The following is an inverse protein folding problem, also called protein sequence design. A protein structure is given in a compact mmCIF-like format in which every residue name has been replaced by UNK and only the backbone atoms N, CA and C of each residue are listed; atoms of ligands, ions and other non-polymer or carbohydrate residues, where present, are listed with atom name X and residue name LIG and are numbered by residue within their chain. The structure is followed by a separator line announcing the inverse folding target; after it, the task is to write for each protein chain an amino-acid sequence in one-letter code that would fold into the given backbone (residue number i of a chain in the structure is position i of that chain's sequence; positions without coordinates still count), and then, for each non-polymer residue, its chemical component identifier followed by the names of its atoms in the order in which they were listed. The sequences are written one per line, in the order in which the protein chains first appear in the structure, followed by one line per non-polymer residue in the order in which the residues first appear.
data_IF_220763394886
#
_entry.id   IF_220763394886
#
_cell.length_a   1.000
_cell.length_b   1.000
_cell.length_c   1.000
_cell.angle_alpha   90.00
_cell.angle_beta   90.00
_cell.angle_gamma   90.00
#
_symmetry.space_group_name_H-M   'P 1'
#
loop_
_entity.id
_entity.type
_entity.pdbx_description
1 polymer ?
#
# COMPACT_ATOMS: atom_id res chain seq x y z
N UNK A 1 -40.98 -8.02 24.22
CA UNK A 1 -40.56 -6.70 23.28
C UNK A 1 -39.54 -6.85 23.32
N UNK A 2 -38.83 -8.05 22.64
CA UNK A 2 -37.32 -8.19 22.16
C UNK A 2 -36.99 -7.82 20.59
N UNK A 3 -35.96 -7.17 20.78
CA UNK A 3 -35.18 -6.30 19.49
C UNK A 3 -34.66 -7.70 18.51
N UNK A 4 -34.73 -7.63 17.37
CA UNK A 4 -34.01 -8.52 16.62
C UNK A 4 -32.33 -8.11 15.91
N UNK A 5 -31.98 -7.14 16.39
CA UNK A 5 -31.40 -6.36 15.50
C UNK A 5 -29.79 -6.97 16.78
N UNK A 6 -29.74 -7.76 16.77
CA UNK A 6 -28.30 -8.13 17.69
C UNK A 6 -28.38 -9.85 17.09
N UNK A 7 -27.62 -9.71 15.85
CA UNK A 7 -27.54 -10.80 15.43
C UNK A 7 -25.76 -10.10 14.07
N UNK A 8 -25.05 -9.39 14.80
CA UNK A 8 -23.89 -8.93 13.97
C UNK A 8 -23.25 -10.32 14.06
N UNK A 9 -23.09 -11.00 12.74
CA UNK A 9 -22.07 -11.94 11.91
C UNK A 9 -21.01 -10.99 12.22
N UNK A 10 -19.95 -11.42 13.80
CA UNK A 10 -18.55 -10.74 13.79
C UNK A 10 -17.80 -12.18 12.67
N UNK A 11 -17.67 -11.70 11.59
CA UNK A 11 -16.61 -12.21 10.87
C UNK A 11 -15.30 -12.70 11.20
N UNK A 12 -15.19 -14.24 12.00
CA UNK A 12 -14.27 -14.30 12.45
C UNK A 12 -13.10 -13.90 11.36
N UNK A 13 -11.82 -13.35 12.08
CA UNK A 13 -10.85 -12.91 10.83
C UNK A 13 -9.91 -14.48 10.69
N UNK A 14 -10.18 -14.85 9.03
CA UNK A 14 -9.45 -15.95 8.54
C UNK A 14 -8.12 -15.92 9.46
N UNK A 15 -7.80 -17.21 10.04
CA UNK A 15 -6.82 -17.91 10.92
C UNK A 15 -5.60 -17.64 9.87
N UNK A 16 -4.37 -16.57 10.44
CA UNK A 16 -3.44 -17.08 9.21
C UNK A 16 -2.86 -18.41 9.33
N UNK A 17 -2.36 -18.31 8.01
CA UNK A 17 -1.83 -19.59 7.85
C UNK A 17 -0.60 -20.38 8.69
N UNK A 18 -0.80 -21.37 8.96
CA UNK A 18 0.40 -22.24 9.82
C UNK A 18 1.87 -21.69 9.67
N UNK A 19 1.87 -21.98 7.86
CA UNK A 19 2.91 -21.58 6.88
C UNK A 19 2.86 -20.66 6.17
N UNK A 20 4.13 -19.66 6.31
CA UNK A 20 3.96 -18.54 5.54
C UNK A 20 3.75 -18.63 4.23
N UNK A 21 3.05 -17.50 3.48
CA UNK A 21 2.43 -17.61 1.94
C UNK A 21 3.67 -17.56 1.00
N UNK A 22 4.22 -18.46 0.23
CA UNK A 22 4.66 -18.30 -0.81
C UNK A 22 4.33 -17.14 -1.91
N UNK A 23 5.14 -17.04 -2.81
CA UNK A 23 5.06 -15.94 -3.67
C UNK A 23 4.30 -16.73 -4.98
N UNK A 24 4.67 -18.20 -5.15
CA UNK A 24 3.77 -19.10 -6.47
C UNK A 24 2.13 -18.85 -5.49
N UNK A 25 1.93 -19.40 -4.32
CA UNK A 25 0.86 -19.51 -3.62
C UNK A 25 -0.11 -18.10 -4.51
N UNK A 26 0.84 -16.84 -3.58
CA UNK A 26 0.01 -15.60 -3.74
C UNK A 26 -0.70 -15.10 -5.18
N UNK A 27 0.49 -15.77 -6.00
CA UNK A 27 0.32 -15.43 -7.50
C UNK A 27 -1.07 -16.01 -7.90
N UNK A 28 -1.27 -17.31 -7.86
CA UNK A 28 -2.41 -18.35 -8.12
C UNK A 28 -3.78 -17.64 -7.03
N UNK A 29 -3.48 -17.44 -5.98
CA UNK A 29 -4.96 -16.50 -5.56
C UNK A 29 -4.96 -15.28 -6.25
N UNK A 30 -4.40 -14.27 -6.84
CA UNK A 30 -4.29 -12.93 -7.49
C UNK A 30 -5.30 -13.61 -8.66
N UNK A 31 -4.53 -14.85 -9.43
CA UNK A 31 -5.15 -15.03 -10.56
C UNK A 31 -6.71 -15.56 -10.29
N UNK A 32 -6.81 -16.42 -9.26
CA UNK A 32 -8.03 -16.51 -8.68
C UNK A 32 -9.20 -15.82 -8.66
N UNK A 33 -8.53 -14.46 -8.21
CA UNK A 33 -9.13 -12.99 -7.89
C UNK A 33 -9.50 -12.41 -8.80
N UNK A 34 -9.29 -12.92 -10.44
CA UNK A 34 -9.42 -12.36 -11.58
C UNK A 34 -8.23 -11.45 -12.30
N UNK A 35 -7.42 -11.32 -11.34
CA UNK A 35 -5.75 -10.26 -12.14
C UNK A 35 -5.50 -10.88 -13.27
N UNK A 36 -5.38 -10.60 -14.52
CA UNK A 36 -4.86 -11.04 -15.78
C UNK A 36 -3.31 -10.22 -15.85
N UNK A 37 -2.90 -10.80 -17.15
CA UNK A 37 -1.39 -10.19 -17.33
C UNK A 37 -1.53 -9.05 -18.19
N UNK A 38 -1.45 -7.88 -18.31
CA UNK A 38 -1.93 -6.41 -18.37
C UNK A 38 -2.70 -5.65 -17.87
N UNK A 39 -3.33 -6.19 -16.54
CA UNK A 39 -3.77 -5.39 -15.75
C UNK A 39 -3.11 -4.71 -15.53
N UNK A 40 -3.32 -3.15 -14.85
CA UNK A 40 -3.31 -2.68 -13.83
C UNK A 40 -3.99 -2.46 -12.09
N UNK A 41 -3.11 -2.63 -11.15
CA UNK A 41 -3.62 -2.91 -10.07
C UNK A 41 -3.24 -2.10 -8.96
N UNK A 42 -4.00 -1.34 -8.26
CA UNK A 42 -3.73 -0.48 -7.17
C UNK A 42 -4.12 -1.46 -5.96
N UNK A 43 -3.19 -2.19 -5.38
CA UNK A 43 -3.46 -2.18 -4.36
C UNK A 43 -3.58 -2.18 -2.41
N UNK A 44 -4.42 -2.20 -2.46
CA UNK A 44 -4.69 -1.81 -0.92
C UNK A 44 -4.50 -2.69 0.26
N UNK A 45 -3.52 -2.58 0.65
CA UNK A 45 -2.88 -4.43 1.72
C UNK A 45 -3.02 -4.01 2.93
N UNK A 46 -3.55 -4.66 3.88
CA UNK A 46 -3.07 -4.64 5.62
C UNK A 46 -1.97 -6.04 5.31
N UNK A 47 -0.87 -6.19 5.81
CA UNK A 47 0.55 -7.08 5.83
C UNK A 47 -0.06 -7.96 6.76
N UNK A 48 -0.63 -7.45 7.73
CA UNK A 48 -1.12 -7.82 9.35
C UNK A 48 -2.98 -9.21 8.60
N UNK A 49 -2.96 -8.39 8.02
CA UNK A 49 -4.28 -9.20 7.89
C UNK A 49 -4.02 -10.41 6.89
N UNK A 50 -3.04 -10.18 5.62
CA UNK A 50 -2.86 -11.33 4.74
C UNK A 50 -1.72 -12.01 5.50
N UNK A 51 -0.83 -11.96 6.69
CA UNK A 51 -0.31 -13.30 7.37
C UNK A 51 1.06 -13.02 7.38
N UNK A 52 1.64 -14.78 7.46
CA UNK A 52 2.97 -14.55 7.36
C UNK A 52 3.22 -14.52 5.62
N UNK A 53 4.03 -14.26 5.48
CA UNK A 53 5.22 -14.24 3.97
C UNK A 53 6.66 -14.55 4.29
N UNK A 54 6.63 -15.76 2.89
CA UNK A 54 8.09 -16.26 3.16
C UNK A 54 9.43 -15.47 3.44
N UNK A 55 9.45 -14.66 2.78
CA UNK A 55 10.68 -13.47 2.44
C UNK A 55 9.90 -12.18 2.76
N UNK A 56 8.94 -11.79 3.67
CA UNK A 56 7.93 -10.80 4.34
C UNK A 56 7.34 -10.35 2.79
N UNK A 57 7.29 -8.76 3.29
CA UNK A 57 6.43 -7.71 2.35
C UNK A 57 6.95 -7.94 0.88
N UNK A 58 8.15 -7.95 0.77
CA UNK A 58 8.81 -8.36 -0.72
C UNK A 58 7.65 -9.69 -1.23
N UNK A 59 7.62 -10.70 -0.87
CA UNK A 59 7.04 -12.06 -1.18
C UNK A 59 5.53 -11.26 -2.15
N UNK A 60 4.82 -10.61 -1.58
CA UNK A 60 3.14 -10.26 -1.77
C UNK A 60 4.02 -8.83 -3.45
N UNK A 61 5.47 -7.85 -2.97
CA UNK A 61 4.93 -7.42 -4.50
C UNK A 61 5.57 -7.94 -5.49
N UNK A 62 6.04 -9.03 -5.34
CA UNK A 62 7.04 -10.05 -6.24
C UNK A 62 5.62 -10.89 -7.39
N UNK A 63 4.70 -10.94 -6.36
CA UNK A 63 3.60 -12.28 -6.52
C UNK A 63 2.91 -11.22 -7.79
N UNK A 64 2.37 -10.05 -6.69
CA UNK A 64 1.41 -8.59 -7.77
C UNK A 64 2.30 -8.57 -9.27
N UNK A 65 3.68 -8.47 -9.14
CA UNK A 65 4.60 -8.27 -10.15
C UNK A 65 4.47 -8.91 -11.37
N UNK A 66 4.15 -10.37 -10.95
CA UNK A 66 4.10 -11.75 -11.51
C UNK A 66 2.97 -11.79 -12.35
N UNK A 67 1.79 -11.58 -11.33
CA UNK A 67 0.51 -11.42 -11.92
C UNK A 67 0.07 -10.81 -12.73
N UNK A 68 0.39 -9.75 -12.90
CA UNK A 68 -0.04 -8.44 -14.15
C UNK A 68 1.32 -9.18 -15.12
N UNK A 69 1.98 -9.26 -14.97
CA UNK A 69 2.85 -9.57 -16.06
C UNK A 69 3.32 -8.67 -17.13
N UNK A 70 4.58 -8.43 -17.92
CA UNK A 70 5.34 -7.49 -18.19
C UNK A 70 4.32 -6.50 -19.11
N UNK A 71 3.56 -6.31 -19.36
CA UNK A 71 2.63 -5.50 -19.89
C UNK A 71 1.72 -4.80 -18.79
N UNK A 72 2.05 -5.24 -17.61
CA UNK A 72 1.15 -4.83 -16.49
C UNK A 72 1.80 -3.73 -15.92
N UNK A 73 0.86 -2.84 -14.79
CA UNK A 73 1.27 -1.72 -14.08
C UNK A 73 0.56 -1.94 -12.37
N UNK A 74 1.76 -2.24 -11.50
CA UNK A 74 1.15 -1.56 -10.54
C UNK A 74 1.16 -0.19 -9.80
N UNK A 75 0.32 -0.09 -9.53
CA UNK A 75 0.12 1.36 -8.83
C UNK A 75 -0.05 1.69 -7.22
N UNK A 76 0.61 2.72 -6.25
CA UNK A 76 0.61 2.36 -5.17
C UNK A 76 0.47 4.31 -4.80
N UNK A 77 -0.24 4.63 -3.95
CA UNK A 77 -0.61 6.03 -3.08
C UNK A 77 0.53 5.94 -2.37
N UNK A 78 1.72 6.82 -2.68
CA UNK A 78 2.73 6.30 -1.80
C UNK A 78 2.63 8.04 -0.63
N UNK A 79 2.47 8.81 -1.08
CA UNK A 79 2.71 10.42 -0.37
C UNK A 79 3.76 10.19 0.14
N UNK A 80 4.01 11.34 1.57
CA UNK A 80 5.82 11.52 1.76
C UNK A 80 5.26 11.47 3.06
N UNK A 81 6.31 10.13 3.82
CA UNK A 81 5.85 10.30 5.85
C UNK A 81 6.30 11.89 6.15
N UNK A 82 7.44 12.45 5.44
CA UNK A 82 7.91 13.77 6.21
C UNK A 82 7.08 15.25 5.92
N UNK A 83 6.13 14.88 5.21
CA UNK A 83 5.12 16.43 4.14
C UNK A 83 4.92 16.99 5.68
N UNK A 84 4.84 18.27 6.05
CA UNK A 84 4.53 19.13 6.27
C UNK A 84 2.99 19.31 6.54
N UNK A 85 2.24 18.76 4.67
CA UNK A 85 1.07 19.13 4.82
C UNK A 85 0.09 18.05 5.97
N UNK A 86 0.89 17.10 6.09
CA UNK A 86 -0.21 15.95 6.50
C UNK A 86 0.17 16.38 8.41
N UNK A 87 1.45 17.26 8.20
CA UNK A 87 0.72 17.93 9.80
C UNK A 87 0.26 18.97 10.44
N UNK A 88 -0.54 19.39 9.11
CA UNK A 88 -1.40 20.68 8.53
C UNK A 88 -2.83 20.13 8.29
N UNK A 89 -3.18 19.07 8.23
CA UNK A 89 -4.90 18.32 8.09
C UNK A 89 -5.52 18.83 9.14
N UNK A 90 -6.48 19.59 8.77
CA UNK A 90 -7.50 19.75 9.66
C UNK A 90 -7.28 21.20 10.53
N UNK A 91 -6.25 21.99 10.55
CA UNK A 91 -5.72 23.50 11.03
C UNK A 91 -5.72 24.73 9.93
N UNK A 92 -5.67 25.52 10.44
CA UNK A 92 -5.37 26.51 10.03
C UNK A 92 -4.29 26.41 8.37
N UNK A 93 -4.21 27.02 7.36
CA UNK A 93 -3.31 27.04 6.95
C UNK A 93 -2.15 28.21 7.80
N UNK A 94 -0.79 27.15 7.77
CA UNK A 94 0.16 28.08 8.53
C UNK A 94 0.80 28.80 7.90
N UNK A 95 1.56 29.67 8.85
CA UNK A 95 1.68 31.64 8.44
C UNK A 95 3.00 30.70 6.97
N UNK A 96 3.51 31.62 6.09
CA UNK A 96 4.07 31.72 4.77
C UNK A 96 5.45 31.22 5.17
N UNK A 97 6.15 32.06 6.54
CA UNK A 97 7.71 32.04 7.09
C UNK A 97 7.73 30.29 7.20
N UNK A 98 6.69 29.96 7.76
CA UNK A 98 6.66 28.23 8.34
C UNK A 98 6.80 27.35 7.32
N UNK A 99 5.58 27.42 5.61
CA UNK A 99 5.85 27.07 4.64
C UNK A 99 6.87 27.14 3.98
N UNK A 100 7.92 28.47 3.99
CA UNK A 100 9.24 29.03 3.42
C UNK A 100 10.56 27.97 3.75
N UNK A 101 10.31 27.08 5.52
CA UNK A 101 11.09 26.16 6.28
C UNK A 101 10.89 25.09 5.49
N UNK A 102 9.84 24.84 5.11
CA UNK A 102 9.83 23.59 4.46
C UNK A 102 11.00 22.68 4.31
N UNK A 103 11.30 21.38 4.19
CA UNK A 103 12.15 20.63 3.74
C UNK A 103 11.81 20.65 1.99
N UNK A 104 12.58 20.16 1.21
CA UNK A 104 12.13 20.14 -0.84
C UNK A 104 12.11 19.07 -0.74
N UNK A 105 10.86 18.47 -1.30
CA UNK A 105 10.46 17.03 -1.76
C UNK A 105 11.50 16.29 -2.50
N UNK A 106 12.01 15.09 -2.15
CA UNK A 106 12.55 14.24 -3.20
C UNK A 106 11.91 12.90 -4.00
N UNK A 107 11.52 12.86 -5.17
CA UNK A 107 10.32 11.35 -4.88
C UNK A 107 11.62 10.37 -5.42
N UNK A 108 12.82 10.28 -5.61
CA UNK A 108 13.74 9.15 -5.71
C UNK A 108 14.20 8.72 -3.96
N UNK A 109 13.86 9.75 -3.41
CA UNK A 109 14.42 9.05 -1.93
C UNK A 109 13.16 9.16 -0.87
N UNK A 110 12.38 10.14 -0.74
CA UNK A 110 11.63 10.51 0.38
C UNK A 110 10.51 9.35 0.85
N UNK A 111 10.63 8.50 1.92
CA UNK A 111 9.92 7.34 2.51
C UNK A 111 8.41 7.95 2.06
N UNK A 112 7.96 7.28 1.73
CA UNK A 112 6.14 6.50 1.76
C UNK A 112 5.44 6.64 3.11
N UNK A 113 4.05 7.52 3.19
CA UNK A 113 3.62 7.86 4.40
C UNK A 113 3.03 6.69 5.48
N UNK A 114 3.63 6.37 6.34
CA UNK A 114 3.06 4.67 6.75
C UNK A 114 1.41 4.51 6.95
N UNK A 115 0.69 5.40 7.10
CA UNK A 115 -0.68 5.52 6.97
C UNK A 115 -1.63 4.94 6.07
N UNK A 116 -0.86 4.70 4.67
CA UNK A 116 -1.28 4.36 3.61
C UNK A 116 -1.29 2.98 3.02
N UNK A 117 -0.58 2.32 4.45
CA UNK A 117 -0.17 0.78 4.48
C UNK A 117 1.63 0.37 4.16
N UNK A 118 2.24 -0.31 5.07
CA UNK A 118 3.63 -0.32 4.93
C UNK A 118 3.89 -0.89 3.41
N UNK A 119 3.12 -2.45 3.19
CA UNK A 119 3.50 -2.57 1.31
C UNK A 119 3.64 -1.39 0.59
N UNK A 120 3.27 -0.05 0.98
CA UNK A 120 4.16 0.82 -0.24
C UNK A 120 5.48 1.51 -0.46
N UNK A 121 6.16 1.43 1.05
CA UNK A 121 7.31 1.68 1.18
C UNK A 121 8.39 0.62 0.07
N UNK A 122 7.90 -1.18 0.38
CA UNK A 122 8.28 -1.99 -0.73
C UNK A 122 7.97 -1.67 -2.32
N UNK A 123 6.99 -1.31 -2.69
CA UNK A 123 6.50 -0.99 -4.31
C UNK A 123 7.02 0.58 -4.37
N UNK A 124 7.53 1.66 -3.27
CA UNK A 124 8.18 2.38 -4.39
C UNK A 124 10.03 2.21 -4.09
N UNK A 125 10.43 1.54 -3.46
CA UNK A 125 11.73 0.95 -3.51
C UNK A 125 11.62 0.07 -4.32
N UNK A 126 10.86 -0.49 -5.31
CA UNK A 126 10.99 -1.94 -6.48
C UNK A 126 12.03 -1.11 -7.15
N UNK A 127 13.01 -2.11 -7.87
CA UNK A 127 13.82 -1.81 -8.96
C UNK A 127 13.05 -1.36 -9.92
N UNK A 128 13.18 0.22 -10.84
CA UNK A 128 12.90 0.26 -11.73
C UNK A 128 11.09 1.39 -11.42
N UNK A 129 10.80 1.54 -9.92
CA UNK A 129 10.02 2.13 -9.72
C UNK A 129 9.75 3.59 -10.10
N UNK A 130 8.88 4.03 -10.31
CA UNK A 130 8.81 5.73 -10.81
C UNK A 130 7.61 6.06 -9.55
N UNK A 131 8.47 7.29 -9.29
CA UNK A 131 7.44 8.23 -8.19
C UNK A 131 6.66 9.58 -9.21
N UNK A 132 5.57 10.24 -9.14
CA UNK A 132 5.47 11.36 -9.36
C UNK A 132 5.96 12.59 -8.60
N UNK A 133 6.04 13.81 -8.83
CA UNK A 133 6.41 14.45 -7.96
C UNK A 133 5.56 15.82 -7.09
N UNK A 134 4.40 14.81 -7.01
CA UNK A 134 3.58 15.94 -6.09
C UNK A 134 3.96 15.36 -4.43
N UNK A 135 4.36 15.93 -3.70
CA UNK A 135 4.89 15.46 -2.09
C UNK A 135 3.75 15.10 -1.73
N UNK A 136 2.44 15.53 -1.56
CA UNK A 136 1.17 14.64 -0.69
C UNK A 136 0.28 13.73 -1.34
N UNK A 137 0.64 13.39 -2.74
CA UNK A 137 -0.13 13.06 -3.55
C UNK A 137 0.69 12.15 -4.14
N UNK A 138 1.62 11.40 -3.86
CA UNK A 138 2.39 11.09 -4.99
C UNK A 138 2.45 9.45 -5.49
N UNK A 139 2.16 9.20 -6.36
CA UNK A 139 2.11 7.83 -6.83
C UNK A 139 3.14 6.72 -7.28
N UNK A 140 3.47 5.69 -6.78
CA UNK A 140 4.69 5.30 -7.28
C UNK A 140 3.81 3.44 -7.99
#
# INVERSE_FOLDING_TARGET
MTDPRKNGDLHEPATAPATPWSKSELVRQLRDLGVRSGDMVMPHVSLRAVGPLADGPQTLVDALIEAVGPTGNILAFVSWRDSPYEQTLGHDAPPAAIAQSWPAFDPDHAPAYPGFGAINEFIRTYPGCRRSAHPDASMA
#
